data_IF_661162924899
#
_entry.id   IF_661162924899
#
_cell.length_a   1.000
_cell.length_b   1.000
_cell.length_c   1.000
_cell.angle_alpha   90.00
_cell.angle_beta   90.00
_cell.angle_gamma   90.00
#
_symmetry.space_group_name_H-M   'P 1'
#
loop_
_entity.id
_entity.type
_entity.pdbx_description
1 polymer ?
#
# COMPACT_ATOMS: atom_id res chain seq x y z
N UNK A 1 2.94 -18.04 11.35
CA UNK A 1 2.52 -17.88 9.99
C UNK A 1 0.65 -17.83 9.94
N UNK A 2 0.24 -17.88 8.91
CA UNK A 2 -1.35 -17.37 8.85
C UNK A 2 -1.70 -15.94 9.45
N UNK A 3 -1.53 -16.83 11.19
CA UNK A 3 -1.92 -15.46 11.90
C UNK A 3 -1.50 -14.18 12.03
N UNK A 4 -0.17 -14.53 12.00
CA UNK A 4 0.94 -13.70 11.78
C UNK A 4 0.45 -12.34 10.60
N UNK A 5 0.67 -13.03 9.57
CA UNK A 5 -0.12 -12.07 8.49
C UNK A 5 -1.54 -11.77 8.41
N UNK A 6 -2.42 -12.49 9.19
CA UNK A 6 -3.53 -11.30 9.29
C UNK A 6 -3.27 -10.75 10.03
N UNK A 7 -2.94 -10.43 11.52
CA UNK A 7 -2.27 -9.63 12.36
C UNK A 7 -1.94 -8.18 11.98
N UNK A 8 -0.74 -8.73 10.72
CA UNK A 8 0.10 -8.04 10.05
C UNK A 8 -0.80 -6.65 9.24
N UNK A 9 -1.97 -7.41 8.12
CA UNK A 9 -2.75 -6.56 7.93
C UNK A 9 -3.89 -6.15 8.40
N UNK A 10 -4.02 -6.60 9.77
CA UNK A 10 -5.04 -5.52 10.22
C UNK A 10 -4.05 -4.16 10.51
N UNK A 11 -3.05 -4.49 11.27
CA UNK A 11 -2.01 -3.57 11.42
C UNK A 11 -2.06 -2.35 10.74
N UNK A 12 -1.76 -2.84 9.38
CA UNK A 12 -1.09 -2.30 8.21
C UNK A 12 -2.52 -1.37 7.87
N UNK A 13 -3.93 -1.77 7.89
CA UNK A 13 -5.16 -0.82 7.12
C UNK A 13 -5.23 -0.30 8.68
N UNK A 14 -5.00 -0.68 10.01
CA UNK A 14 -5.80 0.79 10.93
C UNK A 14 -4.80 1.53 11.06
N UNK A 15 -3.38 1.54 9.98
CA UNK A 15 -2.24 2.48 10.32
C UNK A 15 -3.08 3.38 8.96
N UNK A 16 -3.10 2.72 7.79
CA UNK A 16 -3.53 3.92 6.97
C UNK A 16 -5.05 4.29 6.57
N UNK A 17 -5.81 3.29 7.00
CA UNK A 17 -7.02 3.80 7.11
C UNK A 17 -7.78 5.09 7.30
N UNK A 18 -7.44 5.96 8.45
CA UNK A 18 -7.43 7.23 8.69
C UNK A 18 -7.13 8.24 7.98
N UNK A 19 -6.32 8.14 6.68
CA UNK A 19 -5.93 8.79 5.68
C UNK A 19 -6.99 8.86 4.86
N UNK A 20 -7.73 7.86 4.68
CA UNK A 20 -9.02 7.46 3.52
C UNK A 20 -8.13 7.88 2.58
N UNK A 21 -7.49 6.94 2.05
CA UNK A 21 -6.69 7.20 0.59
C UNK A 21 -7.84 6.54 -0.47
N UNK A 22 -8.37 5.52 0.11
CA UNK A 22 -9.08 5.08 -0.83
C UNK A 22 -9.93 3.54 -0.41
N UNK A 23 -10.27 2.74 -0.77
CA UNK A 23 -11.36 1.23 -0.45
C UNK A 23 -10.08 0.24 -0.48
N UNK A 24 -10.44 -0.25 1.10
CA UNK A 24 -9.68 -1.58 1.10
C UNK A 24 -10.28 -2.99 0.56
N UNK A 25 -9.57 -3.86 0.07
CA UNK A 25 -9.93 -4.97 -0.82
C UNK A 25 -8.67 -6.44 -0.23
N UNK A 26 -9.66 -7.19 0.63
CA UNK A 26 -8.93 -8.16 1.52
C UNK A 26 -8.86 -9.38 0.44
N UNK A 27 -7.64 -10.13 0.14
CA UNK A 27 -6.94 -10.69 -0.72
C UNK A 27 -6.79 -12.33 -0.21
N UNK A 28 -7.47 -12.14 0.95
CA UNK A 28 -7.17 -13.31 1.92
C UNK A 28 -5.57 -13.85 1.66
N UNK A 29 -5.16 -14.86 1.73
CA UNK A 29 -3.47 -15.55 1.70
C UNK A 29 -2.57 -14.41 0.95
N UNK A 30 -2.93 -13.46 -0.34
CA UNK A 30 -2.31 -12.73 -1.28
C UNK A 30 -2.13 -11.42 -0.55
N UNK A 31 -2.49 -11.06 0.23
CA UNK A 31 -2.40 -10.01 0.99
C UNK A 31 -3.48 -8.67 1.41
N UNK A 32 -3.39 -7.72 1.47
CA UNK A 32 -4.13 -6.57 0.61
C UNK A 32 -4.11 -5.96 -0.40
N UNK A 33 -5.06 -5.19 -0.86
CA UNK A 33 -4.85 -4.24 -1.92
C UNK A 33 -5.65 -3.14 -1.45
N UNK A 34 -5.48 -1.63 -1.36
CA UNK A 34 -5.82 -0.87 -1.48
C UNK A 34 -6.10 0.22 -2.96
N UNK A 35 -7.07 0.47 -2.80
CA UNK A 35 -7.45 0.60 -4.53
C UNK A 35 -8.16 2.33 -3.98
N UNK A 36 -7.02 3.58 -4.61
CA UNK A 36 -7.22 5.18 -4.20
C UNK A 36 -8.55 5.30 -4.83
N UNK A 37 -8.81 6.29 -4.58
CA UNK A 37 -10.22 7.20 -4.18
C UNK A 37 -9.99 8.05 -5.54
N UNK A 38 -8.64 8.43 -5.57
CA UNK A 38 -8.15 9.43 -7.43
C UNK A 38 -7.52 8.68 -7.95
N UNK A 39 -8.41 8.07 -9.00
CA UNK A 39 -7.53 7.41 -10.29
C UNK A 39 -6.62 7.96 -10.98
N UNK A 40 -5.68 8.86 -10.31
CA UNK A 40 -4.41 9.69 -10.66
C UNK A 40 -3.29 8.54 -9.51
N UNK A 41 -3.68 7.84 -8.78
CA UNK A 41 -2.82 6.77 -8.30
C UNK A 41 -3.38 5.18 -8.57
N UNK A 42 -2.29 4.63 -8.47
CA UNK A 42 -2.08 3.20 -8.69
C UNK A 42 -2.98 2.33 -7.63
N UNK A 43 -3.46 1.05 -7.75
CA UNK A 43 -3.64 0.19 -6.60
C UNK A 43 -2.38 0.05 -6.19
N UNK A 44 -2.53 0.10 -4.90
CA UNK A 44 -1.54 -0.60 -4.40
C UNK A 44 -1.58 -1.66 -3.65
N UNK A 45 -0.17 -2.73 -3.52
CA UNK A 45 -0.87 -4.29 -2.83
C UNK A 45 0.37 -3.96 -2.03
N UNK A 46 -0.47 -4.81 -0.84
CA UNK A 46 0.54 -4.81 0.62
C UNK A 46 0.39 -6.49 0.70
N UNK A 47 2.00 -7.24 0.59
CA UNK A 47 1.86 -9.14 -0.13
C UNK A 47 2.09 -9.18 1.97
N UNK A 48 2.18 -10.37 1.94
CA UNK A 48 2.76 -11.33 2.87
C UNK A 48 3.92 -11.02 3.74
N UNK A 49 4.70 -11.13 2.64
CA UNK A 49 6.13 -10.64 2.70
C UNK A 49 6.67 -9.99 3.52
N UNK A 50 5.63 -8.40 3.44
CA UNK A 50 6.06 -7.40 4.00
C UNK A 50 6.38 -6.41 2.36
N UNK A 51 7.07 -6.87 1.44
CA UNK A 51 6.68 -6.14 0.59
C UNK A 51 5.81 -4.97 0.18
N UNK A 52 5.88 -4.30 -0.69
CA UNK A 52 4.79 -3.29 -1.36
C UNK A 52 4.48 -2.84 -3.10
N UNK A 53 3.77 -3.53 -3.63
CA UNK A 53 3.51 -3.45 -4.82
C UNK A 53 2.83 -2.55 -5.52
N UNK A 54 3.13 -1.84 -6.39
CA UNK A 54 1.87 -0.79 -7.26
C UNK A 54 2.11 -0.93 -8.93
N UNK A 55 0.77 -1.33 -9.08
CA UNK A 55 0.37 -1.70 -10.52
C UNK A 55 -0.32 -0.65 -11.68
N UNK A 56 0.64 -0.27 -12.45
CA UNK A 56 0.39 1.10 -13.01
C UNK A 56 0.36 0.85 -14.41
N UNK A 57 -0.47 1.87 -15.16
CA UNK A 57 -0.51 1.79 -16.56
C UNK A 57 -0.87 3.29 -17.08
N UNK A 58 0.17 4.00 -17.51
CA UNK A 58 0.08 5.34 -18.02
C UNK A 58 0.34 6.57 -16.81
N UNK A 59 1.21 6.47 -15.94
CA UNK A 59 1.45 7.38 -14.92
C UNK A 59 2.59 8.10 -15.21
N UNK A 60 2.82 9.14 -14.16
CA UNK A 60 4.26 9.83 -14.63
C UNK A 60 4.70 9.25 -13.62
N UNK A 61 6.62 9.49 -13.07
CA UNK A 61 6.97 8.75 -12.09
C UNK A 61 6.67 9.63 -10.70
N UNK A 62 7.04 11.23 -11.29
CA UNK A 62 6.64 11.90 -9.49
C UNK A 62 5.27 11.54 -8.97
N UNK A 63 4.24 10.77 -9.46
CA UNK A 63 3.13 10.88 -9.17
C UNK A 63 3.03 9.78 -8.06
N UNK A 64 3.59 8.75 -8.79
CA UNK A 64 3.68 7.53 -8.22
C UNK A 64 4.65 8.11 -6.64
N UNK A 65 5.89 8.31 -6.82
CA UNK A 65 6.91 8.94 -5.89
C UNK A 65 5.57 9.67 -4.56
N UNK A 66 4.98 10.65 -5.41
CA UNK A 66 3.88 11.46 -4.28
C UNK A 66 3.14 10.63 -2.94
N UNK A 67 2.62 9.51 -4.08
CA UNK A 67 1.74 8.54 -3.32
C UNK A 67 2.47 7.78 -2.34
N UNK A 68 3.70 7.19 -2.96
CA UNK A 68 4.64 6.34 -1.95
C UNK A 68 5.16 7.12 -0.69
N UNK A 69 5.31 8.33 -0.80
CA UNK A 69 5.97 9.25 0.27
C UNK A 69 4.68 9.31 1.52
N UNK A 70 3.64 9.47 0.86
CA UNK A 70 2.07 9.36 1.72
C UNK A 70 2.23 7.77 2.35
N UNK A 71 2.22 6.93 2.08
CA UNK A 71 2.05 5.54 2.70
C UNK A 71 3.42 5.50 3.84
N UNK A 72 4.71 5.50 3.22
CA UNK A 72 6.03 5.67 3.89
C UNK A 72 6.14 6.42 5.22
N UNK A 73 5.48 7.56 4.98
CA UNK A 73 5.75 8.39 5.96
C UNK A 73 4.24 8.31 7.19
N UNK A 74 3.06 7.64 6.16
CA UNK A 74 2.31 6.63 7.57
C UNK A 74 2.13 5.45 8.40
N UNK A 75 3.45 4.49 7.54
CA UNK A 75 3.63 3.57 8.03
C UNK A 75 5.34 3.90 8.84
N UNK A 76 5.85 4.88 9.14
CA UNK A 76 7.30 4.97 9.99
C UNK A 76 8.20 4.65 8.94
N UNK A 77 8.28 4.50 7.92
CA UNK A 77 8.60 3.68 6.64
C UNK A 77 9.71 4.81 6.44
N UNK A 78 11.25 4.52 5.79
CA UNK A 78 11.94 5.15 4.87
C UNK A 78 11.86 4.62 3.61
N UNK A 79 11.82 5.55 2.48
CA UNK A 79 12.12 5.16 1.19
C UNK A 79 13.41 4.56 0.83
N UNK A 80 13.69 3.47 0.27
CA UNK A 80 15.48 2.99 -0.08
C UNK A 80 14.73 3.13 -1.81
N UNK A 81 15.99 3.68 -2.46
CA UNK A 81 15.69 3.43 -4.02
C UNK A 81 16.75 2.77 -4.40
N UNK A 82 16.98 1.83 -5.12
CA UNK A 82 18.04 1.31 -6.13
C UNK A 82 18.49 2.00 -7.09
N UNK A 83 19.06 3.07 -7.16
CA UNK A 83 19.14 3.32 -8.61
C UNK A 83 19.76 2.26 -9.89
#
# INVERSE_FOLDING_TARGET
MPLEIGRDKQLLRSTLEPLNLGKWLDLGPRGLRLIPHDPAFPPTYFNPDGSVDLVNKNLYLDDVMTHMERIAAALGCELEWDF
#
